data_IF_905170117080
#
_entry.id   IF_905170117080
#
_cell.length_a   1.000
_cell.length_b   1.000
_cell.length_c   1.000
_cell.angle_alpha   90.00
_cell.angle_beta   90.00
_cell.angle_gamma   90.00
#
_symmetry.space_group_name_H-M   'P 1'
#
loop_
_entity.id
_entity.type
_entity.pdbx_description
1 polymer ?
#
# COMPACT_ATOMS: atom_id res chain seq x y z
N UNK A 1 1.94 -20.66 8.20
CA UNK A 1 1.35 -19.92 7.85
C UNK A 1 2.15 -18.80 6.85
N UNK A 2 1.98 -18.83 5.52
CA UNK A 2 3.08 -17.92 4.89
C UNK A 2 2.40 -16.31 5.24
N UNK A 3 3.16 -15.74 5.32
CA UNK A 3 3.36 -13.89 4.85
C UNK A 3 2.46 -13.68 3.07
N UNK A 4 2.70 -14.64 2.56
CA UNK A 4 1.71 -14.42 0.78
C UNK A 4 0.62 -14.86 1.55
N UNK A 5 -0.18 -15.66 2.33
CA UNK A 5 -1.29 -16.00 2.46
C UNK A 5 -2.18 -15.06 3.22
N UNK A 6 -1.62 -13.69 3.42
CA UNK A 6 -2.13 -12.08 3.94
C UNK A 6 -2.08 -11.31 3.14
N UNK A 7 -2.22 -11.62 1.42
CA UNK A 7 -2.14 -10.83 0.12
C UNK A 7 -3.59 -10.87 -0.25
N UNK A 8 -4.22 -9.91 0.50
CA UNK A 8 -6.06 -9.75 -0.20
C UNK A 8 -5.94 -8.78 -1.06
N UNK A 9 -5.66 -8.03 -1.23
CA UNK A 9 -5.38 -7.05 -2.46
C UNK A 9 -6.17 -7.61 -3.72
N UNK A 10 -7.52 -7.53 -3.99
CA UNK A 10 -8.23 -8.07 -5.25
C UNK A 10 -7.58 -7.42 -6.48
N UNK A 11 -7.99 -8.08 -7.22
CA UNK A 11 -7.34 -7.11 -8.61
C UNK A 11 -7.99 -5.66 -8.78
N UNK A 12 -9.69 -5.95 -8.76
CA UNK A 12 -10.36 -4.52 -8.69
C UNK A 12 -10.46 -3.77 -8.09
N UNK A 13 -9.81 -4.04 -6.28
CA UNK A 13 -9.75 -3.34 -5.89
C UNK A 13 -8.20 -2.43 -6.24
N UNK A 14 -7.20 -3.24 -6.32
CA UNK A 14 -5.89 -2.71 -7.12
C UNK A 14 -6.18 -1.90 -8.46
N UNK A 15 -7.07 -2.40 -9.00
CA UNK A 15 -7.20 -1.45 -10.08
C UNK A 15 -7.53 -0.07 -9.60
N UNK A 16 -8.84 0.20 -8.99
CA UNK A 16 -9.19 1.35 -8.08
C UNK A 16 -7.94 2.15 -7.53
N UNK A 17 -7.18 1.19 -6.67
CA UNK A 17 -6.18 2.38 -6.10
C UNK A 17 -5.22 2.90 -6.77
N UNK A 18 -4.73 1.77 -8.16
CA UNK A 18 -3.74 2.41 -8.92
C UNK A 18 -4.15 3.56 -9.75
N UNK A 19 -5.00 3.67 -9.72
CA UNK A 19 -6.15 5.11 -10.81
C UNK A 19 -5.45 6.04 -9.67
N UNK A 20 -5.18 6.04 -8.67
CA UNK A 20 -4.70 6.93 -7.36
C UNK A 20 -3.55 7.57 -7.43
N UNK A 21 -2.98 6.33 -7.32
CA UNK A 21 -1.24 6.12 -7.61
C UNK A 21 -0.54 6.74 -8.76
N UNK A 22 -1.11 6.38 -9.96
CA UNK A 22 -0.51 6.56 -11.39
C UNK A 22 -0.37 8.41 -10.96
N UNK A 23 0.01 9.20 -10.47
CA UNK A 23 0.82 10.52 -10.79
C UNK A 23 1.90 10.70 -11.15
N UNK A 24 2.02 10.48 -12.64
CA UNK A 24 3.30 10.30 -13.33
C UNK A 24 4.05 9.62 -13.73
N UNK A 25 4.04 8.45 -15.16
CA UNK A 25 4.56 7.92 -15.69
C UNK A 25 5.98 8.02 -15.55
N UNK A 26 6.62 9.31 -15.40
CA UNK A 26 8.19 9.41 -15.34
C UNK A 26 8.91 9.33 -14.38
N UNK A 27 8.29 8.71 -13.16
CA UNK A 27 8.89 8.75 -12.00
C UNK A 27 9.83 6.70 -12.67
N UNK A 28 11.06 7.12 -12.60
CA UNK A 28 11.94 5.78 -13.26
C UNK A 28 11.07 5.11 -11.65
N UNK A 29 11.20 3.76 -11.15
CA UNK A 29 11.07 3.29 -10.30
C UNK A 29 9.59 2.66 -10.10
N UNK A 30 8.91 2.70 -10.59
CA UNK A 30 6.85 2.43 -10.86
C UNK A 30 6.77 1.04 -11.38
N UNK A 31 7.25 -0.13 -11.61
CA UNK A 31 7.21 -0.92 -11.92
C UNK A 31 5.63 -1.43 -11.12
N UNK A 32 4.53 -1.70 -11.81
CA UNK A 32 3.49 -1.84 -11.30
C UNK A 32 3.17 -3.06 -10.55
N UNK A 33 4.01 -3.83 -10.10
CA UNK A 33 3.90 -5.52 -9.53
C UNK A 33 5.10 -4.91 -8.34
N UNK A 34 6.03 -3.72 -8.16
CA UNK A 34 6.47 -3.07 -7.04
C UNK A 34 5.56 -2.24 -6.33
N UNK A 35 4.96 -1.49 -6.76
CA UNK A 35 3.45 -0.60 -6.55
C UNK A 35 2.26 -1.54 -5.42
N UNK A 36 2.13 -2.68 -6.51
CA UNK A 36 0.87 -3.60 -5.39
C UNK A 36 1.83 -3.92 -4.34
N UNK A 37 2.67 -5.18 -4.65
CA UNK A 37 3.65 -5.07 -3.26
C UNK A 37 3.61 -4.13 -1.83
N UNK A 38 4.35 -2.96 -2.50
CA UNK A 38 4.28 -2.07 -1.38
C UNK A 38 3.01 -1.65 -0.41
N UNK A 39 1.34 -1.21 -1.24
CA UNK A 39 0.46 -0.99 -1.02
C UNK A 39 0.08 -2.35 0.07
N UNK A 40 0.69 -3.45 -1.02
CA UNK A 40 0.19 -4.83 0.32
C UNK A 40 0.67 -4.69 1.80
N UNK A 41 2.10 -4.45 1.62
CA UNK A 41 2.52 -4.35 3.08
C UNK A 41 2.44 -3.15 3.59
N UNK A 42 2.23 -2.00 3.13
CA UNK A 42 1.48 -0.99 4.04
C UNK A 42 0.26 -1.51 4.74
N UNK A 43 -0.60 -1.81 3.98
CA UNK A 43 -2.24 -2.49 4.33
C UNK A 43 -1.98 -3.72 5.67
N UNK A 44 -0.63 -4.77 5.26
CA UNK A 44 -0.09 -5.45 6.67
C UNK A 44 0.06 -4.78 7.31
N UNK A 45 0.87 -3.59 7.07
CA UNK A 45 1.18 -2.97 8.82
C UNK A 45 -0.28 -2.11 9.36
N UNK A 46 -0.95 -1.91 8.76
CA UNK A 46 -2.31 -0.91 9.53
C UNK A 46 -2.95 -2.00 9.77
N UNK A 47 -2.72 -3.03 9.77
CA UNK A 47 -4.09 -4.30 9.82
C UNK A 47 -3.29 -5.39 10.86
N UNK A 48 -2.08 -5.52 11.05
CA UNK A 48 -1.41 -6.16 12.02
C UNK A 48 -0.89 -5.27 13.21
N UNK A 49 -0.93 -3.81 13.27
CA UNK A 49 -0.52 -3.09 13.80
C UNK A 49 1.05 -2.59 14.28
N UNK A 50 2.00 -3.50 13.71
CA UNK A 50 3.01 -4.16 13.88
C UNK A 50 3.77 -3.10 13.76
N UNK A 51 5.06 -3.33 13.96
CA UNK A 51 6.56 -2.09 13.69
C UNK A 51 6.91 -1.98 12.32
N UNK A 52 7.15 -1.43 11.62
CA UNK A 52 7.80 -1.32 10.67
C UNK A 52 8.87 -2.42 10.38
N UNK A 53 9.88 -2.70 11.59
CA UNK A 53 10.94 -3.78 11.25
C UNK A 53 10.85 -4.86 11.75
N UNK A 54 9.43 -5.12 11.78
CA UNK A 54 8.71 -6.31 11.75
C UNK A 54 7.87 -6.80 10.52
N UNK A 55 8.06 -6.01 9.42
CA UNK A 55 7.65 -6.33 8.11
C UNK A 55 8.85 -7.33 7.54
N UNK A 56 7.77 -8.29 7.06
CA UNK A 56 8.56 -9.36 6.70
C UNK A 56 9.54 -9.46 5.10
N UNK A 57 10.67 -9.59 5.33
CA UNK A 57 11.59 -9.55 3.40
C UNK A 57 11.13 -9.85 2.67
N UNK A 58 9.92 -10.85 2.68
CA UNK A 58 9.24 -10.68 1.74
C UNK A 58 8.27 -9.42 0.90
N UNK A 59 8.04 -8.62 1.17
CA UNK A 59 7.80 -7.81 0.94
C UNK A 59 9.09 -6.17 0.32
N UNK A 60 10.34 -6.58 0.70
CA UNK A 60 11.16 -6.16 0.88
C UNK A 60 11.94 -5.35 2.16
N UNK A 61 12.86 -4.74 1.87
CA UNK A 61 13.62 -3.74 3.00
C UNK A 61 12.81 -3.05 3.66
N UNK A 62 12.27 -3.01 4.74
CA UNK A 62 11.40 -2.15 5.84
C UNK A 62 11.72 -0.73 5.51
N UNK A 63 13.35 -0.62 5.64
CA UNK A 63 13.75 0.84 5.72
C UNK A 63 13.18 1.85 4.24
N UNK A 64 13.10 0.70 3.07
CA UNK A 64 13.08 1.46 1.58
C UNK A 64 11.37 1.88 1.31
N UNK A 65 10.86 0.34 1.87
CA UNK A 65 8.94 0.75 2.44
C UNK A 65 8.67 2.06 3.18
N UNK A 66 9.06 2.26 3.83
CA UNK A 66 8.95 3.00 5.30
C UNK A 66 9.32 4.62 4.42
N UNK A 67 10.86 4.58 3.88
CA UNK A 67 10.77 5.56 2.57
C UNK A 67 9.89 6.29 1.62
N UNK A 68 9.38 4.95 1.02
CA UNK A 68 8.66 5.17 0.48
C UNK A 68 7.11 5.90 1.23
N UNK A 69 6.22 5.07 2.14
CA UNK A 69 5.91 5.51 2.97
C UNK A 69 4.91 7.29 3.13
N UNK A 70 6.89 7.16 3.56
CA UNK A 70 6.49 9.16 4.36
C UNK A 70 6.52 9.80 2.83
N UNK A 71 6.99 9.64 1.92
CA UNK A 71 7.35 10.47 0.67
C UNK A 71 6.17 10.79 0.19
N UNK A 72 5.11 9.30 0.24
CA UNK A 72 3.18 9.40 -0.15
C UNK A 72 2.72 10.08 0.64
N UNK A 73 2.92 9.58 2.06
CA UNK A 73 2.10 10.49 2.96
C UNK A 73 2.14 12.54 2.58
N UNK A 74 3.76 12.54 2.38
CA UNK A 74 3.82 14.39 2.30
C UNK A 74 2.95 14.68 1.19
N UNK A 75 3.22 13.30 -0.30
CA UNK A 75 2.27 14.01 -1.13
C UNK A 75 1.04 13.85 -1.49
N UNK A 76 0.19 13.72 -0.27
CA UNK A 76 -1.14 13.31 -0.17
C UNK A 76 -1.25 12.12 -1.14
N UNK A 77 -0.34 10.72 -1.05
CA UNK A 77 -0.81 10.14 -2.17
C UNK A 77 -2.27 8.74 -1.73
N UNK A 78 -1.70 8.53 -0.08
CA UNK A 78 -2.50 8.00 1.08
C UNK A 78 -4.10 8.50 0.99
N UNK A 79 -4.38 9.99 0.77
CA UNK A 79 -5.04 10.49 1.36
C UNK A 79 -6.01 10.72 -0.18
N UNK A 80 -5.57 10.44 -1.03
CA UNK A 80 -6.17 10.27 -2.33
C UNK A 80 -6.76 8.71 -2.63
N UNK A 81 -6.09 7.91 -2.32
CA UNK A 81 -6.10 6.11 -2.05
C UNK A 81 -7.47 6.06 -0.88
N UNK A 82 -7.13 7.00 0.14
CA UNK A 82 -8.31 6.40 1.29
C UNK A 82 -9.62 7.12 0.82
N UNK A 83 -9.72 8.00 0.38
CA UNK A 83 -10.62 9.12 -0.21
C UNK A 83 -11.78 8.27 -1.46
N UNK A 84 -11.00 7.43 -2.14
CA UNK A 84 -11.66 6.56 -3.31
C UNK A 84 -12.10 5.26 -2.92
N UNK A 85 -11.36 4.81 -1.54
CA UNK A 85 -11.78 3.70 -0.98
C UNK A 85 -12.96 3.77 -0.10
N UNK A 86 -12.88 5.33 0.43
CA UNK A 86 -14.11 5.30 1.19
C UNK A 86 -15.50 4.30 1.24
N UNK A 87 -16.02 4.41 0.33
CA UNK A 87 -17.14 3.91 -0.69
C UNK A 87 -17.07 2.51 -0.58
N UNK A 88 -15.76 1.86 0.09
CA UNK A 88 -15.57 0.18 0.07
C UNK A 88 -15.50 -0.27 1.65
N UNK A 89 -16.65 -1.43 1.65
CA UNK A 89 -17.00 -1.81 3.35
C UNK A 89 -15.87 -2.20 3.37
N UNK A 90 -14.69 -3.28 2.73
CA UNK A 90 -13.85 -3.81 2.60
C UNK A 90 -12.22 -3.32 3.27
N UNK A 91 -12.71 -1.56 3.83
CA UNK A 91 -11.55 -1.04 4.54
C UNK A 91 -12.07 0.24 5.54
N UNK A 92 -12.97 -0.25 5.78
CA UNK A 92 -13.55 0.34 7.09
C UNK A 92 -12.77 0.72 7.93
N UNK A 93 -11.70 0.12 8.14
CA UNK A 93 -9.97 -0.14 9.02
C UNK A 93 -9.65 0.74 8.57
N UNK A 94 -9.27 1.60 7.82
CA UNK A 94 -8.91 2.98 7.36
C UNK A 94 -9.65 4.08 7.98
N UNK A 95 -10.71 4.33 8.37
CA UNK A 95 -11.43 5.26 8.21
C UNK A 95 -11.54 5.91 10.29
N UNK A 96 -10.75 5.19 10.73
CA UNK A 96 -10.99 5.28 12.30
C UNK A 96 -9.68 7.10 11.91
#
# INVERSE_FOLDING_TARGET
MSVLDRLILRDDQWERMSRHIIGDDRTRGSSGRDNRMFVEAVLWIVRTGSPWRDLPEAFGEWNSVFRRFSRWSHKGVWQRIFAAMSDDPDFEYLIC
#
